data_IF_749531847790
#
_entry.id   IF_749531847790
#
_cell.length_a   1.000
_cell.length_b   1.000
_cell.length_c   1.000
_cell.angle_alpha   90.00
_cell.angle_beta   90.00
_cell.angle_gamma   90.00
#
_symmetry.space_group_name_H-M   'P 1'
#
loop_
_entity.id
_entity.type
_entity.pdbx_description
1 polymer ?
#
# COMPACT_ATOMS: atom_id res chain seq x y z
N UNK A 1 -4.51 19.70 -15.09
CA UNK A 1 -3.95 19.35 -16.37
C UNK A 1 -2.83 18.02 -15.95
N UNK A 2 -2.65 16.94 -14.88
CA UNK A 2 -1.69 16.09 -14.88
C UNK A 2 -0.78 15.80 -15.80
N UNK A 3 0.10 16.42 -16.39
CA UNK A 3 1.09 15.65 -17.28
C UNK A 3 1.81 14.34 -16.25
N UNK A 4 1.27 13.28 -17.46
CA UNK A 4 1.63 12.25 -17.09
C UNK A 4 3.04 11.97 -17.39
N UNK A 5 3.74 11.83 -15.86
CA UNK A 5 5.25 11.75 -15.56
C UNK A 5 5.76 10.27 -16.43
N UNK A 6 6.48 10.57 -17.57
CA UNK A 6 6.90 9.33 -18.09
C UNK A 6 7.95 8.48 -17.29
N UNK A 7 7.36 7.23 -17.28
CA UNK A 7 7.66 6.04 -15.77
C UNK A 7 9.56 5.81 -16.55
N UNK A 8 10.02 6.05 -17.49
CA UNK A 8 11.02 6.00 -18.17
C UNK A 8 12.23 6.88 -17.50
N UNK A 9 12.54 7.08 -16.41
CA UNK A 9 13.54 8.31 -16.07
C UNK A 9 14.56 7.43 -15.11
N UNK A 10 15.47 7.04 -15.59
CA UNK A 10 16.64 6.43 -14.86
C UNK A 10 17.04 7.11 -13.00
N UNK A 11 16.93 6.13 -12.42
CA UNK A 11 16.60 6.79 -11.00
C UNK A 11 18.21 7.31 -11.07
N UNK A 12 18.80 7.88 -11.79
CA UNK A 12 20.08 8.90 -11.00
C UNK A 12 19.88 9.81 -10.60
N UNK A 13 20.74 9.68 -9.46
CA UNK A 13 20.57 11.24 -8.34
C UNK A 13 18.76 11.02 -7.85
N UNK A 14 18.77 9.42 -7.04
CA UNK A 14 17.73 9.38 -6.23
C UNK A 14 18.26 9.10 -5.17
N UNK A 15 17.64 9.24 -3.83
CA UNK A 15 18.69 8.74 -2.72
C UNK A 15 17.59 7.63 -2.24
N UNK A 16 18.80 6.95 -1.40
CA UNK A 16 18.19 5.35 -1.17
C UNK A 16 17.47 5.32 0.55
N UNK A 17 15.86 4.93 0.25
CA UNK A 17 15.60 5.11 1.91
C UNK A 17 14.84 3.72 2.13
N UNK A 18 15.31 3.46 3.34
CA UNK A 18 15.20 1.95 3.46
C UNK A 18 12.83 1.98 4.22
N UNK A 19 12.56 0.83 3.67
CA UNK A 19 11.19 0.46 3.90
C UNK A 19 11.24 -0.64 5.14
N UNK A 20 10.44 -0.56 6.07
CA UNK A 20 9.53 0.77 6.37
C UNK A 20 9.88 1.36 6.90
N UNK A 21 9.67 2.75 6.44
CA UNK A 21 9.69 4.06 7.16
C UNK A 21 8.92 5.32 6.51
N UNK A 22 8.60 6.32 7.58
CA UNK A 22 8.06 7.44 7.09
C UNK A 22 9.35 8.74 6.60
N UNK A 23 9.27 9.29 5.45
CA UNK A 23 9.79 9.68 4.97
C UNK A 23 10.47 11.42 5.81
N UNK A 24 9.40 11.79 6.71
CA UNK A 24 9.67 12.97 7.42
C UNK A 24 11.03 12.49 8.35
N UNK A 25 11.40 10.81 9.05
CA UNK A 25 12.16 10.83 9.83
C UNK A 25 13.65 10.82 9.09
N UNK A 26 13.40 10.48 7.89
CA UNK A 26 14.30 10.99 6.89
C UNK A 26 14.67 11.89 6.12
N UNK A 27 14.12 12.77 6.47
CA UNK A 27 14.37 14.46 6.34
C UNK A 27 13.76 15.16 5.06
N UNK A 28 12.70 14.40 4.53
CA UNK A 28 11.76 14.50 3.24
C UNK A 28 10.76 15.31 3.77
N UNK A 29 10.61 16.38 4.23
CA UNK A 29 9.29 16.75 4.50
C UNK A 29 9.85 17.33 5.86
N UNK A 30 8.48 17.97 6.60
CA UNK A 30 8.29 18.60 8.18
C UNK A 30 7.16 17.93 8.77
N UNK A 31 7.79 17.25 10.04
CA UNK A 31 6.54 16.61 11.15
C UNK A 31 5.84 17.82 11.14
N UNK A 32 4.75 17.51 11.50
CA UNK A 32 3.50 18.68 12.09
C UNK A 32 2.75 18.08 13.12
N UNK A 33 2.31 18.07 13.77
CA UNK A 33 1.44 18.02 15.18
C UNK A 33 0.32 19.01 15.39
N UNK A 34 -0.78 18.55 15.53
CA UNK A 34 -1.93 19.40 15.40
C UNK A 34 -2.83 19.14 16.48
N UNK A 35 -2.64 17.86 17.16
CA UNK A 35 -3.88 17.28 18.05
C UNK A 35 -4.86 17.18 17.16
N UNK A 36 -6.24 17.64 17.31
CA UNK A 36 -7.48 17.69 16.14
C UNK A 36 -7.59 18.76 15.37
N UNK A 37 -6.50 19.25 14.96
CA UNK A 37 -6.76 20.20 13.85
C UNK A 37 -6.16 19.91 12.59
N UNK A 38 -6.77 19.81 11.55
CA UNK A 38 -5.89 19.71 10.11
C UNK A 38 -5.09 20.63 9.84
N UNK A 39 -3.80 20.71 9.38
CA UNK A 39 -3.00 21.39 8.93
C UNK A 39 -2.69 22.61 7.61
N UNK A 40 -4.17 22.37 7.19
CA UNK A 40 -4.74 22.96 6.09
C UNK A 40 -6.49 23.41 6.43
N UNK A 41 -7.03 24.04 5.51
CA UNK A 41 -8.05 24.50 5.60
C UNK A 41 -9.25 23.20 5.27
N UNK A 42 -10.26 22.97 5.74
CA UNK A 42 -11.05 21.78 6.16
C UNK A 42 -12.31 22.01 4.71
N UNK A 43 -12.24 20.92 3.79
CA UNK A 43 -12.68 21.45 2.67
C UNK A 43 -13.54 19.76 2.05
N UNK A 44 -13.65 18.55 2.69
CA UNK A 44 -14.21 17.11 1.86
C UNK A 44 -14.55 17.26 0.86
N UNK A 45 -14.40 16.48 0.21
CA UNK A 45 -13.43 15.48 -0.16
C UNK A 45 -12.01 16.10 -0.67
N UNK A 46 -11.85 17.09 -0.50
CA UNK A 46 -10.47 18.30 -1.30
C UNK A 46 -10.04 18.25 -1.13
N UNK A 47 -8.21 17.88 -1.02
CA UNK A 47 -6.90 18.75 -0.29
C UNK A 47 -6.14 19.09 -0.64
N UNK A 48 -5.11 19.88 -0.70
CA UNK A 48 -4.35 21.10 -0.98
C UNK A 48 -3.84 20.63 -1.88
N UNK A 49 -3.72 21.34 -3.31
CA UNK A 49 -3.19 21.24 -4.60
C UNK A 49 -1.45 20.89 -4.19
N UNK A 50 -0.74 21.76 -2.81
CA UNK A 50 0.18 21.51 -2.45
C UNK A 50 0.51 20.23 -1.79
N UNK A 51 0.77 18.93 -2.45
CA UNK A 51 0.64 17.87 -1.78
C UNK A 51 1.88 16.58 -2.04
N UNK A 52 2.42 17.24 -1.01
CA UNK A 52 4.16 16.38 -1.20
C UNK A 52 4.02 14.81 -1.42
N UNK A 53 4.78 13.93 -2.64
CA UNK A 53 4.47 13.14 -2.85
C UNK A 53 5.59 12.77 -2.96
N UNK A 54 6.21 11.42 -2.53
CA UNK A 54 7.23 10.32 -2.52
C UNK A 54 7.05 9.50 -3.66
N UNK A 55 7.99 9.17 -4.29
CA UNK A 55 8.12 8.25 -5.51
C UNK A 55 9.16 7.17 -4.91
N UNK A 56 8.32 5.84 -4.73
CA UNK A 56 9.69 5.03 -4.62
C UNK A 56 9.89 3.62 -6.02
N UNK A 57 11.26 3.35 -5.87
CA UNK A 57 11.57 2.47 -7.04
C UNK A 57 12.06 1.02 -6.38
N UNK A 58 11.70 0.40 -6.48
CA UNK A 58 12.75 -1.36 -6.09
C UNK A 58 12.20 -1.54 -7.90
N UNK A 59 14.07 -2.39 -7.80
CA UNK A 59 13.60 -3.73 -8.94
C UNK A 59 13.65 -5.00 -8.07
N UNK A 60 13.12 -6.45 -8.53
CA UNK A 60 13.04 -7.30 -8.20
C UNK A 60 13.49 -8.42 -9.25
N UNK A 61 14.15 -9.57 -8.53
CA UNK A 61 14.53 -10.57 -9.80
C UNK A 61 13.90 -11.77 -9.43
N UNK A 62 12.94 -12.50 -10.25
CA UNK A 62 11.98 -13.65 -10.20
C UNK A 62 12.48 -14.31 -11.12
N UNK A 63 12.25 -15.68 -10.76
CA UNK A 63 12.65 -16.92 -11.41
C UNK A 63 11.82 -17.20 -12.01
N UNK A 64 12.05 -18.76 -12.76
CA UNK A 64 10.97 -19.25 -13.55
C UNK A 64 9.80 -19.91 -12.96
N UNK A 65 10.65 -20.43 -11.28
CA UNK A 65 9.33 -21.04 -10.58
C UNK A 65 8.28 -19.94 -10.31
N UNK A 66 8.12 -18.67 -9.90
CA UNK A 66 7.79 -17.64 -9.87
C UNK A 66 6.43 -17.54 -10.77
N UNK A 67 6.43 -18.14 -12.00
CA UNK A 67 5.71 -17.63 -13.13
C UNK A 67 4.62 -18.92 -13.45
N UNK A 68 4.81 -19.95 -12.59
CA UNK A 68 3.76 -21.02 -12.36
C UNK A 68 3.26 -20.69 -11.58
N UNK A 69 2.76 -19.90 -10.60
CA UNK A 69 1.98 -19.20 -9.45
C UNK A 69 1.38 -18.12 -9.77
N UNK A 70 0.68 -17.96 -8.66
CA UNK A 70 0.57 -15.97 -8.64
C UNK A 70 0.64 -15.32 -7.66
N UNK A 71 1.26 -13.83 -8.31
CA UNK A 71 1.84 -13.40 -7.33
C UNK A 71 1.02 -12.15 -6.94
N UNK A 72 0.82 -11.80 -5.84
CA UNK A 72 0.81 -10.80 -4.97
C UNK A 72 1.45 -9.99 -4.50
N UNK A 73 1.14 -8.61 -4.84
CA UNK A 73 2.26 -7.29 -3.82
C UNK A 73 1.37 -7.06 -2.92
N UNK A 74 1.77 -6.74 -1.48
CA UNK A 74 1.26 -6.32 -0.36
C UNK A 74 2.07 -5.97 0.11
N UNK A 75 0.98 -4.51 0.90
CA UNK A 75 1.84 -3.11 1.50
C UNK A 75 1.26 -3.62 2.84
N UNK A 76 1.36 -3.61 3.82
CA UNK A 76 0.59 -3.41 5.23
C UNK A 76 0.48 -2.65 5.93
N UNK A 77 0.95 -1.15 5.03
CA UNK A 77 0.59 0.06 5.61
C UNK A 77 1.00 1.15 4.85
N UNK A 78 0.25 1.72 4.41
CA UNK A 78 1.50 3.15 3.39
C UNK A 78 0.15 4.38 4.10
N UNK A 79 0.59 5.65 4.13
CA UNK A 79 -0.27 6.82 4.61
C UNK A 79 0.33 7.78 3.86
N UNK A 80 -0.60 8.23 3.11
CA UNK A 80 -2.43 8.22 3.26
C UNK A 80 -2.91 7.19 2.22
N UNK A 81 -2.66 7.54 0.62
CA UNK A 81 -2.71 6.86 -0.46
C UNK A 81 -1.68 6.92 -1.70
N UNK A 82 -1.84 5.92 -2.32
CA UNK A 82 -0.82 5.55 -3.08
C UNK A 82 -0.89 4.45 -4.55
N UNK A 83 -0.29 4.95 -5.82
CA UNK A 83 -0.38 4.07 -6.87
C UNK A 83 0.91 3.67 -7.12
N UNK A 84 0.49 1.84 -7.65
CA UNK A 84 1.66 0.93 -8.07
C UNK A 84 1.80 0.94 -9.30
N UNK A 85 2.77 0.64 -10.01
CA UNK A 85 3.04 -0.25 -11.08
C UNK A 85 4.10 -1.34 -11.39
N UNK A 86 4.14 -1.57 -12.02
CA UNK A 86 4.50 -3.20 -12.22
C UNK A 86 5.05 -3.25 -13.86
N UNK A 87 6.72 -2.61 -13.96
CA UNK A 87 7.19 -2.77 -15.19
C UNK A 87 6.56 -1.92 -16.32
N UNK A 88 6.16 -0.36 -15.85
CA UNK A 88 5.55 0.59 -16.38
C UNK A 88 3.93 0.46 -16.40
N UNK A 89 3.15 -0.97 -16.32
CA UNK A 89 1.89 -0.79 -16.09
C UNK A 89 1.08 -0.35 -14.70
N UNK A 90 0.07 0.48 -14.70
CA UNK A 90 -0.46 0.90 -13.43
C UNK A 90 -1.16 -0.25 -12.88
N UNK A 91 -1.13 -0.79 -11.81
CA UNK A 91 -1.49 -2.63 -11.08
C UNK A 91 -3.14 -1.45 -10.30
N UNK A 92 -3.08 -0.62 -9.67
CA UNK A 92 -3.83 -0.23 -8.79
C UNK A 92 -3.46 0.92 -7.92
N UNK A 93 -4.36 1.55 -7.26
CA UNK A 93 -4.22 2.55 -5.95
C UNK A 93 -5.20 2.09 -4.83
N UNK A 94 -4.02 2.22 -4.08
CA UNK A 94 -4.35 2.00 -1.97
C UNK A 94 -4.79 3.32 -1.89
N UNK A 95 -5.57 3.31 -0.43
CA UNK A 95 -5.99 4.25 0.46
C UNK A 95 -6.64 3.07 1.62
N UNK A 96 -6.84 3.99 2.89
CA UNK A 96 -7.22 3.30 4.26
C UNK A 96 -5.49 2.86 4.73
N UNK A 97 -4.80 3.92 5.59
CA UNK A 97 -3.66 3.56 5.82
C UNK A 97 -3.35 2.72 6.61
N UNK A 98 -4.46 2.37 7.83
CA UNK A 98 -3.86 1.41 8.30
C UNK A 98 -4.51 -0.10 8.22
N UNK A 99 -5.01 -0.54 7.13
CA UNK A 99 -5.07 -1.82 6.98
C UNK A 99 -4.42 -2.22 5.62
N UNK A 100 -3.96 -3.28 5.31
CA UNK A 100 -3.29 -3.71 3.97
C UNK A 100 -3.33 -3.89 3.08
N UNK A 101 -2.98 -3.27 2.07
CA UNK A 101 -3.48 -3.31 0.41
C UNK A 101 -2.84 -4.56 -0.52
N UNK A 102 -3.84 -5.24 -1.41
CA UNK A 102 -3.23 -6.49 -1.80
C UNK A 102 -3.14 -6.22 -3.35
N UNK A 103 -2.40 -6.59 -4.15
CA UNK A 103 -2.51 -6.08 -5.67
C UNK A 103 -2.19 -7.55 -6.29
N UNK A 104 -2.61 -8.41 -7.18
CA UNK A 104 -2.91 -9.22 -8.09
C UNK A 104 -1.94 -8.63 -9.00
N UNK A 105 -0.75 -8.72 -9.32
CA UNK A 105 0.54 -8.48 -10.02
C UNK A 105 0.59 -9.73 -11.25
N UNK A 106 0.12 -10.79 -10.93
CA UNK A 106 0.49 -11.69 -11.76
C UNK A 106 0.66 -11.79 -13.00
N UNK A 107 -0.36 -10.75 -13.84
CA UNK A 107 -0.13 -10.55 -15.28
C UNK A 107 1.05 -9.38 -15.58
N UNK A 108 1.44 -9.11 -14.40
CA UNK A 108 2.28 -7.78 -14.84
C UNK A 108 3.73 -8.11 -14.99
N UNK A 109 4.34 -9.38 -14.45
CA UNK A 109 5.66 -9.69 -13.94
C UNK A 109 6.08 -10.46 -14.80
N UNK A 110 8.06 -10.85 -15.15
CA UNK A 110 8.44 -11.61 -15.87
C UNK A 110 9.57 -12.29 -15.14
N UNK A 111 10.04 -13.43 -15.83
CA UNK A 111 11.32 -13.61 -15.68
C UNK A 111 12.46 -13.03 -15.47
N UNK A 112 13.21 -12.46 -14.67
CA UNK A 112 14.20 -11.63 -14.69
C UNK A 112 14.32 -10.31 -13.75
N UNK A 113 14.55 -9.60 -14.21
CA UNK A 113 14.52 -7.90 -13.52
C UNK A 113 12.50 -7.44 -13.77
N UNK A 114 12.27 -7.25 -12.66
CA UNK A 114 10.80 -6.91 -12.43
C UNK A 114 11.03 -5.18 -11.81
N UNK A 115 10.62 -4.27 -12.37
CA UNK A 115 10.31 -2.93 -11.64
C UNK A 115 9.39 -2.18 -10.59
N UNK A 116 8.87 -2.60 -9.42
CA UNK A 116 8.03 -2.16 -9.04
C UNK A 116 8.35 -0.44 -8.63
N UNK A 117 6.91 0.38 -8.78
CA UNK A 117 7.20 1.83 -8.73
C UNK A 117 5.69 2.40 -8.26
N UNK A 118 5.75 2.89 -7.17
CA UNK A 118 5.17 3.08 -5.67
C UNK A 118 5.01 4.93 -5.88
N UNK A 119 3.83 5.61 -6.16
CA UNK A 119 3.69 7.06 -5.74
C UNK A 119 2.51 7.42 -4.66
N UNK A 120 3.33 7.44 -3.62
CA UNK A 120 2.43 8.15 -2.60
C UNK A 120 2.51 9.36 -1.77
N UNK A 121 1.20 9.59 -1.55
CA UNK A 121 0.62 11.07 -1.80
C UNK A 121 0.26 11.07 0.40
N UNK A 122 0.88 12.82 0.70
CA UNK A 122 1.09 12.88 1.57
C UNK A 122 -0.51 12.89 2.29
N UNK A 123 -1.65 13.72 1.56
CA UNK A 123 -3.07 14.00 1.74
C UNK A 123 -3.95 13.80 0.90
N UNK A 124 -4.62 12.79 1.26
CA UNK A 124 -6.00 12.11 0.56
C UNK A 124 -7.42 12.70 1.37
N UNK A 125 -8.58 12.16 0.73
CA UNK A 125 -9.61 12.06 0.94
C UNK A 125 -9.74 11.17 2.40
N UNK A 126 -9.28 10.16 2.61
CA UNK A 126 -8.79 9.42 3.72
C UNK A 126 -8.16 10.13 4.97
N UNK A 127 -7.65 10.94 4.65
CA UNK A 127 -7.22 12.22 5.71
C UNK A 127 -7.94 12.68 6.80
N UNK A 128 -9.13 13.16 5.88
CA UNK A 128 -10.05 13.87 6.63
C UNK A 128 -10.96 12.37 7.80
N UNK A 129 -10.81 11.21 7.81
CA UNK A 129 -11.41 10.60 8.18
C UNK A 129 -10.29 9.27 9.10
N UNK A 130 -8.94 9.76 9.36
CA UNK A 130 -8.14 8.69 9.71
C UNK A 130 -7.39 9.56 10.76
N UNK A 131 -7.56 10.98 10.47
CA UNK A 131 -7.09 11.82 11.80
C UNK A 131 -7.30 11.32 13.28
N UNK A 132 -6.49 11.37 13.75
CA UNK A 132 -6.33 10.43 15.37
C UNK A 132 -5.35 12.02 16.29
N UNK A 133 -5.16 11.95 17.22
CA UNK A 133 -4.01 12.05 18.17
C UNK A 133 -2.88 11.77 17.68
N UNK A 134 -2.19 12.64 17.08
CA UNK A 134 -0.93 11.95 16.28
C UNK A 134 -0.35 12.62 15.36
N UNK A 135 1.47 12.16 14.86
CA UNK A 135 1.73 12.96 13.92
C UNK A 135 1.03 12.74 12.57
N UNK A 136 1.32 14.18 12.03
CA UNK A 136 1.08 14.04 10.60
C UNK A 136 2.69 13.36 9.71
N UNK A 137 2.28 12.09 9.47
CA UNK A 137 3.80 11.27 9.34
C UNK A 137 2.93 10.56 7.84
N UNK A 138 4.07 10.28 6.63
CA UNK A 138 3.70 9.92 5.35
C UNK A 138 4.49 8.89 4.40
N UNK A 139 4.29 7.82 4.03
CA UNK A 139 4.91 6.83 3.16
C UNK A 139 4.72 5.39 3.44
N UNK A 140 5.59 4.40 3.21
CA UNK A 140 5.52 2.66 3.25
C UNK A 140 6.24 2.91 4.76
N UNK A 141 5.41 2.83 5.67
CA UNK A 141 5.50 3.17 6.88
C UNK A 141 5.57 1.45 7.84
N UNK A 142 5.29 0.17 7.36
CA UNK A 142 4.75 -1.00 7.15
C UNK A 142 5.80 -1.60 6.26
N UNK A 143 5.58 -3.33 6.22
CA UNK A 143 6.35 -4.12 5.39
C UNK A 143 5.63 -4.41 3.93
N UNK A 144 6.76 -4.20 2.78
CA UNK A 144 6.03 -4.49 1.61
C UNK A 144 6.48 -5.87 1.43
N UNK A 145 5.65 -6.67 1.24
CA UNK A 145 6.18 -8.22 0.56
C UNK A 145 5.29 -8.53 -0.94
N UNK A 146 6.10 -10.03 -1.62
CA UNK A 146 5.82 -10.26 -2.62
C UNK A 146 5.50 -11.88 -2.24
N UNK A 147 3.90 -12.10 -2.50
CA UNK A 147 3.39 -13.77 -2.06
C UNK A 147 3.98 -14.19 -3.32
N UNK A 148 4.32 -15.59 -3.69
CA UNK A 148 3.76 -16.19 -4.44
C UNK A 148 3.14 -17.90 -4.15
N UNK A 149 1.59 -17.95 -4.84
CA UNK A 149 0.83 -18.17 -4.16
C UNK A 149 0.33 -19.34 -5.23
N UNK A 150 0.10 -20.95 -4.89
CA UNK A 150 -0.43 -21.77 -5.87
C UNK A 150 -1.69 -21.26 -6.52
N UNK A 151 -1.70 -21.56 -7.47
CA UNK A 151 -3.17 -21.34 -7.86
C UNK A 151 -4.56 -21.86 -7.66
N UNK A 152 -4.13 -22.78 -6.95
CA UNK A 152 -5.52 -23.52 -5.79
C UNK A 152 -5.32 -23.52 -4.38
N UNK A 153 -4.60 -22.40 -4.23
CA UNK A 153 -4.42 -21.75 -2.41
C UNK A 153 -5.75 -21.59 -1.82
N UNK A 154 -5.95 -21.95 -0.90
CA UNK A 154 -7.19 -20.99 0.09
C UNK A 154 -6.72 -19.66 0.68
N UNK A 155 -7.48 -19.25 -0.04
CA UNK A 155 -7.26 -17.72 0.17
C UNK A 155 -7.92 -16.97 1.51
N UNK A 156 -8.91 -17.26 1.77
CA UNK A 156 -9.40 -17.10 2.92
C UNK A 156 -10.08 -18.08 3.88
N UNK A 157 -10.25 -17.93 4.79
CA UNK A 157 -11.21 -19.42 5.69
C UNK A 157 -11.92 -18.19 6.58
N UNK A 158 -13.15 -18.30 6.71
CA UNK A 158 -13.88 -17.85 7.45
C UNK A 158 -14.70 -18.75 8.55
N UNK A 159 -13.55 -18.72 9.73
CA UNK A 159 -14.36 -19.52 10.86
C UNK A 159 -15.43 -18.78 12.23
N UNK A 160 -16.76 -19.47 12.31
CA UNK A 160 -17.83 -19.04 13.00
C UNK A 160 -17.81 -20.08 14.32
N UNK A 161 -17.79 -19.95 15.48
CA UNK A 161 -18.12 -20.85 16.14
C UNK A 161 -19.18 -20.14 17.16
N UNK A 162 -20.11 -21.07 17.41
CA UNK A 162 -21.56 -20.72 17.87
C UNK A 162 -22.20 -21.85 19.13
N UNK A 163 -22.94 -21.35 19.86
CA UNK A 163 -24.25 -22.51 20.30
C UNK A 163 -25.27 -22.73 19.57
N UNK A 164 -25.55 -23.86 19.89
CA UNK A 164 -26.77 -24.56 19.37
C UNK A 164 -28.21 -24.01 20.19
N UNK A 165 -29.44 -23.82 20.13
CA UNK A 165 -30.54 -22.97 20.43
C UNK A 165 -30.61 -23.32 22.07
N UNK A 166 -29.97 -24.76 21.98
CA UNK A 166 -30.46 -25.35 23.74
C UNK A 166 -29.26 -24.52 24.70
N UNK A 167 -28.14 -23.73 23.93
CA UNK A 167 -26.98 -23.48 24.75
C UNK A 167 -26.16 -24.91 25.35
N UNK A 168 -26.45 -25.96 24.92
CA UNK A 168 -25.58 -27.25 25.64
C UNK A 168 -24.29 -27.61 24.32
N UNK A 169 -24.47 -27.98 23.23
CA UNK A 169 -23.64 -27.89 22.12
C UNK A 169 -23.18 -27.20 21.29
N UNK A 170 -21.63 -27.11 21.29
CA UNK A 170 -21.24 -25.75 20.26
C UNK A 170 -21.03 -26.33 18.68
N UNK A 171 -21.19 -25.25 17.90
CA UNK A 171 -21.35 -25.26 16.64
C UNK A 171 -20.20 -24.67 16.16
N UNK A 172 -19.79 -25.54 14.81
CA UNK A 172 -18.74 -24.97 14.05
C UNK A 172 -19.15 -25.05 12.84
N UNK A 173 -18.70 -23.34 11.85
CA UNK A 173 -18.78 -23.58 10.62
C UNK A 173 -17.64 -23.18 9.99
N UNK A 174 -17.11 -23.60 9.08
CA UNK A 174 -15.91 -22.63 8.16
C UNK A 174 -16.45 -22.64 6.77
N UNK A 175 -15.87 -21.73 6.26
CA UNK A 175 -15.98 -21.46 4.56
C UNK A 175 -14.94 -20.97 3.94
N UNK A 176 -15.15 -21.52 3.02
CA UNK A 176 -13.92 -21.38 2.03
C UNK A 176 -14.02 -20.45 1.04
#
# INVERSE_FOLDING_TARGET
>A
MYKRQEQSRACEGWDKIDVPSVWQLRGYDKMHYTDVLYPFPVNPPYVPDENPTGIYKKTVVLDEQWMEKDTVLKFHGVDSAFDVWVNGNHVGFGKVSRLPSEFDITGFVKTGENDITVRVYKWSDGTYLEDQDMWWLSGIYRDVELINEEKNAVLDLRVNGTLDDSYKNGLFTAGI
#
